data_IF_855031178785
#
_entry.id   IF_855031178785
#
_cell.length_a   1.000
_cell.length_b   1.000
_cell.length_c   1.000
_cell.angle_alpha   90.00
_cell.angle_beta   90.00
_cell.angle_gamma   90.00
#
_symmetry.space_group_name_H-M   'P 1'
#
loop_
_entity.id
_entity.type
_entity.pdbx_description
1 polymer ?
#
# COMPACT_ATOMS: atom_id res chain seq x y z
N UNK A 1 -8.76 15.92 3.52
CA UNK A 1 -8.47 14.10 4.42
C UNK A 1 -7.04 13.87 4.96
N UNK A 2 -5.98 13.89 4.03
CA UNK A 2 -4.51 12.77 4.63
C UNK A 2 -4.07 13.94 5.77
N UNK A 3 -4.52 15.01 5.75
CA UNK A 3 -4.24 16.25 7.20
C UNK A 3 -4.54 15.76 8.44
N UNK A 4 -6.09 15.26 8.29
CA UNK A 4 -6.82 14.40 9.48
C UNK A 4 -6.39 13.72 10.17
N UNK A 5 -6.06 12.45 9.13
CA UNK A 5 -5.13 11.56 9.59
C UNK A 5 -3.62 11.53 10.09
N UNK A 6 -3.33 12.33 9.67
CA UNK A 6 -2.29 12.22 10.34
C UNK A 6 -1.89 13.49 11.57
N UNK A 7 -2.56 14.20 11.68
CA UNK A 7 -3.29 14.65 12.67
C UNK A 7 -3.50 13.58 13.86
N UNK A 8 -4.39 13.06 14.14
CA UNK A 8 -4.85 11.97 14.82
C UNK A 8 -3.82 10.78 14.91
N UNK A 9 -3.06 10.51 13.85
CA UNK A 9 -1.75 9.50 14.89
C UNK A 9 -0.83 10.40 15.16
N UNK A 10 -0.67 11.67 15.16
CA UNK A 10 0.17 12.44 16.00
C UNK A 10 -0.25 12.57 17.41
N UNK A 11 -1.40 12.80 17.33
CA UNK A 11 -2.35 12.99 19.03
C UNK A 11 -2.20 11.61 19.12
N UNK A 12 -2.30 10.75 19.24
CA UNK A 12 -2.26 9.52 19.62
C UNK A 12 -1.73 8.18 19.53
N UNK A 13 -0.46 8.32 19.12
CA UNK A 13 0.24 7.05 18.70
C UNK A 13 1.26 6.79 19.49
N UNK A 14 1.51 7.55 20.82
CA UNK A 14 1.95 7.75 22.19
C UNK A 14 1.20 6.29 22.76
N UNK A 15 0.06 6.58 22.55
CA UNK A 15 -1.43 5.75 23.55
C UNK A 15 -1.59 4.30 22.65
N UNK A 16 -1.59 4.05 21.56
CA UNK A 16 -1.98 2.83 20.96
C UNK A 16 -1.21 2.04 21.26
N UNK A 17 -1.69 0.72 21.42
CA UNK A 17 -1.60 -0.71 21.72
C UNK A 17 -0.89 -0.71 20.28
N UNK A 18 0.11 -2.11 20.45
CA UNK A 18 0.56 -2.77 19.58
C UNK A 18 -0.61 -3.41 17.87
N UNK A 19 -1.50 -3.37 18.54
CA UNK A 19 -2.33 -3.90 18.14
C UNK A 19 -3.36 -2.88 16.99
N UNK A 20 -3.72 -1.74 17.81
CA UNK A 20 -4.11 -0.41 17.24
C UNK A 20 -2.88 -0.11 16.33
N UNK A 21 -1.39 -0.05 16.13
CA UNK A 21 -0.57 0.19 15.60
C UNK A 21 -0.99 -0.43 14.47
N UNK A 22 -1.05 -1.48 14.21
CA UNK A 22 -1.34 -2.52 13.43
C UNK A 22 -2.17 -2.00 12.31
N UNK A 23 -3.61 -1.88 12.87
CA UNK A 23 -4.79 -1.81 12.15
C UNK A 23 -4.68 -0.46 11.50
N UNK A 24 -3.97 0.45 12.41
CA UNK A 24 -3.54 2.21 11.56
C UNK A 24 -2.83 1.97 10.78
N UNK A 25 -1.90 1.45 10.85
CA UNK A 25 -1.30 1.01 9.24
C UNK A 25 -1.74 0.56 8.25
N UNK A 26 -2.76 -1.01 8.37
CA UNK A 26 -3.72 -1.38 7.35
C UNK A 26 -4.66 -0.25 7.16
N UNK A 27 -4.72 0.39 7.56
CA UNK A 27 -5.99 1.58 7.26
C UNK A 27 -5.53 2.48 6.07
N UNK A 28 -3.42 2.82 6.59
CA UNK A 28 -3.17 3.85 5.93
C UNK A 28 -2.59 3.06 4.30
N UNK A 29 -2.65 2.13 4.61
CA UNK A 29 -2.71 1.01 3.52
C UNK A 29 -3.36 0.78 2.13
N UNK A 30 -5.04 0.44 2.94
CA UNK A 30 -6.12 0.95 2.51
C UNK A 30 -6.63 2.01 1.98
N UNK A 31 -5.94 2.70 2.44
CA UNK A 31 -6.27 4.24 2.19
C UNK A 31 -5.64 4.29 0.79
N UNK A 32 -4.25 4.28 0.82
CA UNK A 32 -3.42 4.65 -0.05
C UNK A 32 -3.68 3.51 -1.47
N UNK A 33 -3.83 2.30 -1.03
CA UNK A 33 -3.74 1.35 -2.68
C UNK A 33 -4.91 1.11 -2.83
N UNK A 34 -6.00 1.38 -1.88
CA UNK A 34 -7.15 1.05 -2.87
C UNK A 34 -7.97 1.71 -2.52
N UNK A 35 -8.47 3.16 -1.93
CA UNK A 35 -9.44 4.26 -1.55
C UNK A 35 -9.28 5.26 -2.92
N UNK A 36 -8.31 5.60 -2.91
CA UNK A 36 -7.31 7.16 -3.76
C UNK A 36 -7.62 6.12 -5.32
N UNK A 37 -6.98 5.07 -5.34
CA UNK A 37 -6.88 4.68 -7.16
C UNK A 37 -8.15 4.20 -7.63
N UNK A 38 -9.17 4.01 -6.20
CA UNK A 38 -10.58 3.97 -6.31
C UNK A 38 -11.05 5.00 -6.69
N UNK A 39 -11.26 6.14 -6.00
CA UNK A 39 -11.94 7.81 -6.33
C UNK A 39 -10.92 8.58 -7.46
N UNK A 40 -10.30 7.92 -7.81
CA UNK A 40 -9.20 8.75 -9.26
C UNK A 40 -10.23 7.74 -10.55
N UNK A 41 -10.33 6.17 -10.39
CA UNK A 41 -11.12 5.44 -11.11
C UNK A 41 -12.67 6.96 -11.45
N UNK A 42 -13.30 6.97 -10.98
CA UNK A 42 -14.39 7.24 -10.26
C UNK A 42 -14.77 8.93 -10.60
N UNK A 43 -13.27 9.75 -10.59
CA UNK A 43 -13.06 11.18 -11.00
C UNK A 43 -13.16 11.38 -12.36
N UNK A 44 -12.10 10.46 -13.21
CA UNK A 44 -12.02 9.96 -14.38
C UNK A 44 -13.38 9.99 -15.22
N UNK A 45 -14.06 9.14 -14.67
CA UNK A 45 -15.49 8.63 -15.62
C UNK A 45 -15.91 9.55 -15.18
N UNK A 46 -16.48 10.17 -14.00
CA UNK A 46 -17.29 11.61 -14.18
C UNK A 46 -17.00 12.66 -15.01
N UNK A 47 -15.79 13.11 -15.15
CA UNK A 47 -15.15 13.67 -15.84
C UNK A 47 -14.24 13.56 -16.51
N UNK A 48 -14.56 12.88 -17.49
CA UNK A 48 -13.65 12.85 -18.98
C UNK A 48 -12.66 13.82 -19.53
N UNK A 49 -11.85 13.77 -20.00
CA UNK A 49 -10.54 14.42 -20.11
C UNK A 49 -11.02 15.27 -21.59
N UNK A 50 -11.48 14.34 -22.50
CA UNK A 50 -11.85 15.41 -23.45
C UNK A 50 -12.95 16.61 -23.64
N UNK A 51 -14.14 16.11 -22.82
CA UNK A 51 -15.02 17.10 -22.10
C UNK A 51 -14.26 18.58 -21.42
N UNK A 52 -13.27 17.94 -20.44
CA UNK A 52 -12.84 19.25 -19.55
C UNK A 52 -12.02 19.99 -21.23
N UNK A 53 -11.50 19.09 -22.10
CA UNK A 53 -10.58 19.92 -23.20
C UNK A 53 -11.47 20.96 -23.96
N UNK A 54 -12.70 20.25 -24.15
CA UNK A 54 -13.79 21.02 -24.84
C UNK A 54 -14.09 22.57 -24.04
N UNK A 55 -14.36 22.01 -23.01
CA UNK A 55 -14.96 23.08 -22.43
C UNK A 55 -13.54 24.30 -22.00
N UNK A 56 -12.22 23.71 -22.01
CA UNK A 56 -11.62 24.67 -21.75
C UNK A 56 -10.69 25.75 -23.12
N UNK A 57 -11.67 25.14 -23.95
CA UNK A 57 -11.12 25.50 -26.04
C UNK A 57 -9.88 25.19 -25.51
N UNK A 58 -8.98 23.66 -25.61
CA UNK A 58 -7.46 23.80 -26.04
C UNK A 58 -7.67 22.56 -26.43
N UNK A 59 -6.97 21.87 -27.26
CA UNK A 59 -6.49 20.14 -27.26
C UNK A 59 -6.45 19.42 -26.14
N UNK A 60 -6.66 18.50 -26.41
CA UNK A 60 -6.99 17.19 -25.12
C UNK A 60 -5.15 16.91 -24.84
N UNK A 61 -4.28 17.04 -25.82
CA UNK A 61 -3.01 16.68 -25.78
C UNK A 61 -2.35 18.09 -25.05
N UNK A 62 -3.23 19.13 -24.70
CA UNK A 62 -2.11 20.46 -23.70
C UNK A 62 -3.16 20.24 -22.57
N UNK A 63 -3.99 19.71 -22.27
CA UNK A 63 -5.07 19.46 -20.98
C UNK A 63 -3.98 19.08 -19.46
N UNK A 64 -3.21 18.20 -19.73
CA UNK A 64 -1.87 17.92 -18.92
C UNK A 64 -0.99 18.84 -18.29
N UNK A 65 -1.15 20.08 -18.82
CA UNK A 65 -0.34 21.49 -18.67
C UNK A 65 -1.28 22.13 -17.51
N UNK A 66 -2.23 21.97 -17.24
CA UNK A 66 -3.19 22.22 -16.30
C UNK A 66 -3.27 21.66 -15.16
N UNK A 67 -2.37 20.87 -14.84
CA UNK A 67 -2.42 20.47 -13.67
C UNK A 67 -3.39 18.84 -13.47
N UNK A 68 -2.50 18.12 -12.77
CA UNK A 68 -3.69 16.43 -12.08
C UNK A 68 -5.18 16.95 -12.48
N UNK A 69 -6.02 17.37 -13.40
CA UNK A 69 -7.39 17.55 -13.71
C UNK A 69 -8.10 16.12 -13.35
N UNK A 70 -9.15 16.10 -12.52
CA UNK A 70 -10.28 15.24 -12.36
C UNK A 70 -9.12 14.18 -11.83
N UNK A 71 -7.84 13.78 -11.36
CA UNK A 71 -7.54 13.49 -10.46
C UNK A 71 -6.66 13.79 -8.66
N UNK A 72 -6.96 13.03 -7.64
CA UNK A 72 -6.02 12.74 -6.56
C UNK A 72 -4.56 12.54 -6.64
N UNK A 73 -4.06 13.32 -5.97
CA UNK A 73 -2.46 13.33 -6.49
C UNK A 73 -1.85 11.77 -5.33
N UNK A 74 -1.88 11.05 -5.98
CA UNK A 74 -1.31 9.93 -5.18
C UNK A 74 0.15 10.01 -4.47
N UNK A 75 1.12 10.21 -4.98
CA UNK A 75 2.12 10.53 -4.63
C UNK A 75 2.49 11.68 -3.69
N UNK A 76 1.87 12.55 -3.69
CA UNK A 76 1.83 13.47 -2.25
C UNK A 76 1.31 12.84 -0.76
N UNK A 77 0.22 11.80 -1.93
CA UNK A 77 -0.84 11.01 -0.45
C UNK A 77 0.15 10.24 0.32
N UNK A 78 1.53 9.43 -0.76
CA UNK A 78 2.33 8.87 -0.40
C UNK A 78 3.09 9.35 0.17
N UNK A 79 4.06 10.21 -0.30
CA UNK A 79 4.62 10.89 0.71
C UNK A 79 4.73 11.57 2.01
N UNK A 80 3.72 12.05 2.11
CA UNK A 80 2.59 12.88 4.09
C UNK A 80 2.73 10.99 4.45
N UNK A 81 1.58 9.67 3.88
CA UNK A 81 1.73 8.98 4.80
C UNK A 81 3.13 8.21 5.09
N UNK A 82 4.25 8.25 4.80
CA UNK A 82 4.97 7.85 4.79
C UNK A 82 5.93 7.94 6.05
N UNK A 83 5.50 8.76 6.66
CA UNK A 83 5.83 9.22 8.13
C UNK A 83 5.30 7.63 9.30
N UNK A 84 4.10 7.38 8.41
CA UNK A 84 2.90 6.63 9.91
C UNK A 84 3.88 4.90 9.06
N UNK A 85 3.98 4.78 8.16
CA UNK A 85 4.50 3.48 7.47
C UNK A 85 5.67 3.00 8.64
N UNK A 86 5.89 1.61 9.20
CA UNK A 86 6.96 1.32 9.95
C UNK A 86 7.79 1.12 8.49
N UNK A 87 9.31 1.40 9.42
CA UNK A 87 10.90 2.29 8.53
C UNK A 87 10.63 0.57 8.43
N UNK A 88 11.25 0.22 7.16
CA UNK A 88 11.52 -0.89 7.00
C UNK A 88 12.70 -1.44 7.75
N UNK A 89 12.75 -1.85 8.65
CA UNK A 89 13.52 -2.63 9.31
C UNK A 89 14.65 -3.71 8.38
N UNK A 90 15.71 -2.71 8.21
CA UNK A 90 16.77 -3.55 7.17
C UNK A 90 17.00 -4.60 7.90
N UNK A 91 16.48 -5.89 7.47
CA UNK A 91 16.60 -7.31 8.32
C UNK A 91 17.73 -7.37 8.11
N UNK A 92 18.72 -8.03 9.84
CA UNK A 92 19.56 -8.27 9.62
C UNK A 92 19.61 -9.54 9.59
N UNK A 93 20.89 -10.14 8.93
CA UNK A 93 21.28 -11.49 8.41
C UNK A 93 21.08 -11.94 9.20
N UNK A 94 19.74 -12.73 9.17
CA UNK A 94 19.73 -14.08 10.34
C UNK A 94 20.80 -15.14 9.66
N UNK A 95 21.80 -15.21 10.79
CA UNK A 95 22.89 -16.23 10.75
C UNK A 95 22.34 -17.73 11.15
N UNK A 96 22.08 -18.82 10.22
CA UNK A 96 21.70 -20.04 9.92
C UNK A 96 22.43 -20.63 11.25
N UNK A 97 21.87 -20.93 11.99
CA UNK A 97 22.39 -21.79 12.99
C UNK A 97 21.45 -23.01 12.57
N UNK A 98 22.53 -23.64 12.20
CA UNK A 98 21.56 -25.24 11.78
C UNK A 98 20.93 -26.08 13.12
N UNK A 99 19.60 -26.25 12.88
CA UNK A 99 19.13 -27.12 13.32
C UNK A 99 18.59 -28.68 12.71
N UNK A 100 19.63 -29.39 12.48
CA UNK A 100 19.20 -30.49 11.33
C UNK A 100 18.04 -31.68 12.34
N UNK A 101 16.70 -31.60 11.49
CA UNK A 101 15.71 -32.20 11.82
C UNK A 101 15.84 -33.40 11.30
N UNK A 102 16.32 -34.26 11.78
CA UNK A 102 16.60 -35.88 10.74
C UNK A 102 15.48 -36.46 11.40
N UNK A 103 14.48 -36.72 10.97
CA UNK A 103 13.78 -37.93 10.94
C UNK A 103 13.85 -38.87 10.56
N UNK A 104 13.67 -40.33 11.35
CA UNK A 104 13.68 -41.27 10.70
C UNK A 104 12.27 -41.68 9.90
N UNK A 105 12.98 -42.15 8.50
CA UNK A 105 11.93 -42.85 7.75
C UNK A 105 12.47 -44.27 7.76
N UNK A 106 11.57 -45.20 8.69
CA UNK A 106 11.73 -46.34 8.30
C UNK A 106 10.42 -46.87 8.01
N UNK A 107 10.04 -47.13 7.17
CA UNK A 107 9.26 -48.04 6.05
C UNK A 107 9.96 -49.03 5.19
N UNK A 108 9.67 -49.86 6.07
CA UNK A 108 10.28 -51.52 5.17
C UNK A 108 9.34 -51.84 3.85
N UNK A 109 9.83 -52.14 3.12
CA UNK A 109 9.34 -52.99 1.87
C UNK A 109 10.07 -53.90 1.58
N UNK A 110 9.48 -55.07 2.06
CA UNK A 110 10.26 -56.82 2.12
C UNK A 110 9.67 -56.88 0.35
N UNK A 111 10.75 -57.39 -0.36
CA UNK A 111 10.88 -57.17 -1.48
C UNK A 111 11.14 -59.39 -1.28
N UNK A 112 10.00 -60.12 -1.28
CA UNK A 112 10.86 -61.90 -1.02
C UNK A 112 11.05 -62.28 -2.36
N UNK A 113 12.11 -62.66 -2.63
CA UNK A 113 12.70 -63.18 -4.23
C UNK A 113 11.65 -64.65 -3.66
N UNK A 114 11.25 -65.07 -5.15
CA UNK A 114 11.05 -66.47 -5.40
C UNK A 114 11.14 -67.05 -7.37
#
# INVERSE_FOLDING_TARGET
GVKIILAFHRAEAAAFSSQEQELFVQFCTAFLEDLVPYLNRCLQLLFPLAQIAQILGVPAARVHKYGGLACVDEETIQELLGSVFPKKETALPLAEKGLALQLPLDLGLSASEQ
#
